data_IF_135987681923
#
_entry.id   IF_135987681923
#
_cell.length_a   1.000
_cell.length_b   1.000
_cell.length_c   1.000
_cell.angle_alpha   90.00
_cell.angle_beta   90.00
_cell.angle_gamma   90.00
#
_symmetry.space_group_name_H-M   'P 1'
#
loop_
_entity.id
_entity.type
_entity.pdbx_description
1 polymer ?
#
# COMPACT_ATOMS: atom_id res chain seq x y z
N UNK A 1 17.16 14.17 27.36
CA UNK A 1 15.78 14.25 27.22
C UNK A 1 15.38 13.78 26.37
N UNK A 2 14.80 12.26 25.83
CA UNK A 2 14.55 11.92 24.64
C UNK A 2 13.66 12.40 24.07
N UNK A 3 13.28 13.28 23.22
CA UNK A 3 11.76 13.36 22.58
C UNK A 3 11.91 12.42 21.68
N UNK A 4 10.93 11.46 21.53
CA UNK A 4 10.94 10.48 21.34
C UNK A 4 9.26 11.32 19.84
N UNK A 5 10.30 11.23 18.99
CA UNK A 5 9.76 11.93 17.61
C UNK A 5 8.23 11.39 17.82
N UNK A 6 7.23 12.18 17.19
CA UNK A 6 5.45 11.57 17.28
C UNK A 6 5.65 10.85 16.00
N UNK A 7 6.08 11.02 15.05
CA UNK A 7 6.51 10.25 13.88
C UNK A 7 6.45 8.42 14.50
N UNK A 8 6.93 8.20 15.28
CA UNK A 8 7.66 7.00 15.39
C UNK A 8 6.41 6.21 16.33
N UNK A 9 5.51 7.49 17.40
CA UNK A 9 4.75 6.84 18.05
C UNK A 9 3.61 6.13 17.18
N UNK A 10 3.43 7.01 15.94
CA UNK A 10 2.19 6.47 15.22
C UNK A 10 2.27 4.90 14.30
N UNK A 11 3.44 4.99 13.75
CA UNK A 11 4.41 3.93 13.19
C UNK A 11 4.24 2.59 14.52
N UNK A 12 3.83 3.52 15.46
CA UNK A 12 4.16 2.10 16.62
C UNK A 12 2.67 1.50 16.92
N UNK A 13 1.74 2.28 16.89
CA UNK A 13 0.06 2.47 17.56
C UNK A 13 -0.17 1.51 16.70
N UNK A 14 -0.33 1.39 15.33
CA UNK A 14 -1.10 0.73 14.30
C UNK A 14 -0.50 -0.24 13.02
N UNK A 15 0.39 -1.30 14.01
CA UNK A 15 1.30 -1.56 13.16
C UNK A 15 0.46 -2.93 12.29
N UNK A 16 -0.77 -3.06 13.20
CA UNK A 16 -1.35 -4.56 12.88
C UNK A 16 -2.42 -4.08 12.03
N UNK A 17 -2.65 -2.83 11.13
CA UNK A 17 -3.83 -2.88 10.66
C UNK A 17 -3.23 -2.03 9.55
N UNK A 18 -3.52 -2.01 8.61
CA UNK A 18 -3.38 -1.78 6.98
C UNK A 18 -3.15 -0.34 6.80
N UNK A 19 -4.05 0.91 7.59
CA UNK A 19 -3.98 2.25 7.93
C UNK A 19 -3.02 2.42 8.49
N UNK A 20 -2.02 1.97 8.93
CA UNK A 20 -1.07 2.01 9.66
C UNK A 20 0.23 1.25 9.20
N UNK A 21 0.09 0.86 8.16
CA UNK A 21 1.19 0.63 6.93
C UNK A 21 1.33 1.70 6.04
N UNK A 22 0.16 2.00 5.63
CA UNK A 22 -0.15 2.98 4.60
C UNK A 22 0.60 4.22 5.40
N UNK A 23 0.35 4.64 6.90
CA UNK A 23 1.07 5.44 6.87
C UNK A 23 2.22 6.19 7.13
N UNK A 24 2.86 4.47 8.10
CA UNK A 24 4.15 4.61 7.75
C UNK A 24 5.25 4.46 6.43
N UNK A 25 4.01 4.15 5.16
CA UNK A 25 5.00 3.91 3.71
C UNK A 25 4.91 5.74 3.45
N UNK A 26 3.82 6.26 4.09
CA UNK A 26 4.18 7.98 3.59
C UNK A 26 5.02 8.68 4.66
N UNK A 27 4.75 8.41 5.49
CA UNK A 27 6.47 9.01 6.58
C UNK A 27 7.79 8.30 6.35
N UNK A 28 7.68 7.50 5.37
CA UNK A 28 9.03 6.80 4.72
C UNK A 28 9.04 7.13 3.54
N UNK A 29 8.25 7.40 2.43
CA UNK A 29 8.22 7.69 1.29
C UNK A 29 8.75 9.10 0.84
N UNK A 30 8.66 9.72 2.48
CA UNK A 30 8.35 11.54 2.04
C UNK A 30 10.35 11.79 3.33
N UNK A 31 10.40 10.98 3.57
CA UNK A 31 12.02 10.58 4.79
C UNK A 31 11.93 10.76 5.64
N UNK A 32 10.89 10.99 6.14
CA UNK A 32 10.37 11.59 7.89
C UNK A 32 10.64 10.09 8.90
N UNK A 33 10.52 9.15 8.19
CA UNK A 33 11.48 8.17 8.68
C UNK A 33 12.34 7.28 7.69
N UNK A 34 12.54 6.00 8.54
CA UNK A 34 13.86 5.12 7.71
C UNK A 34 12.93 3.95 7.77
N UNK A 35 13.33 3.10 6.65
CA UNK A 35 12.90 1.67 6.72
C UNK A 35 12.70 0.73 7.75
N UNK A 36 13.75 0.62 8.33
CA UNK A 36 13.42 -0.12 9.89
C UNK A 36 12.58 0.03 11.15
N UNK A 37 11.84 1.77 10.48
CA UNK A 37 11.01 2.05 11.44
C UNK A 37 9.72 1.31 10.75
N UNK A 38 9.47 1.84 9.44
CA UNK A 38 8.07 1.53 8.80
C UNK A 38 7.99 0.04 8.48
N UNK A 39 9.19 -0.59 7.99
CA UNK A 39 9.15 -2.12 7.58
C UNK A 39 8.24 -3.07 8.66
N UNK A 40 7.85 -2.39 10.11
CA UNK A 40 7.57 -3.75 10.66
C UNK A 40 5.91 -3.49 10.41
N UNK A 41 5.26 -2.20 10.48
CA UNK A 41 3.99 -2.11 9.96
C UNK A 41 3.34 -2.59 8.51
N UNK A 42 4.69 -2.51 7.79
CA UNK A 42 4.59 -3.46 6.21
C UNK A 42 4.20 -4.76 6.07
N UNK A 43 4.98 -5.26 7.22
CA UNK A 43 4.93 -6.95 7.77
C UNK A 43 3.51 -7.28 8.50
N UNK A 44 3.54 -6.43 9.24
CA UNK A 44 2.11 -7.09 10.03
C UNK A 44 1.09 -6.64 9.18
N UNK A 45 0.82 -5.43 8.51
CA UNK A 45 -0.32 -5.39 7.13
C UNK A 45 0.11 -6.82 6.20
N UNK A 46 0.89 -7.18 5.97
CA UNK A 46 0.99 -8.69 5.49
C UNK A 46 0.60 -9.60 6.18
N UNK A 47 0.65 -10.11 7.36
CA UNK A 47 0.45 -10.78 8.29
C UNK A 47 -1.04 -10.93 8.72
N UNK A 48 -1.59 -9.72 8.73
CA UNK A 48 -3.43 -9.17 9.21
C UNK A 48 -3.85 -10.21 8.35
N UNK A 49 -3.73 -10.33 7.01
CA UNK A 49 -4.16 -11.16 6.19
C UNK A 49 -5.06 -12.55 6.55
N UNK A 50 -4.54 -13.04 7.20
CA UNK A 50 -4.62 -14.16 8.04
C UNK A 50 -5.66 -14.33 9.01
N UNK A 51 -5.72 -13.34 9.56
CA UNK A 51 -7.46 -13.07 10.65
C UNK A 51 -8.00 -12.51 10.08
N UNK A 52 -8.06 -12.16 8.19
CA UNK A 52 -9.46 -11.58 7.76
C UNK A 52 -10.46 -12.66 7.78
N UNK A 53 -12.24 -11.73 8.41
CA UNK A 53 -13.26 -12.49 8.15
C UNK A 53 -13.63 -13.27 6.72
N UNK A 54 -12.94 -13.06 5.53
CA UNK A 54 -13.03 -13.79 4.34
C UNK A 54 -11.91 -13.45 3.54
N UNK A 55 -11.96 -14.19 2.15
CA UNK A 55 -10.70 -14.44 0.89
C UNK A 55 -10.92 -12.92 0.53
N UNK A 56 -11.72 -12.11 0.22
CA UNK A 56 -11.51 -10.97 -0.22
C UNK A 56 -10.95 -9.80 0.40
N UNK A 57 -11.37 -9.87 1.74
CA UNK A 57 -10.76 -8.84 2.89
C UNK A 57 -9.20 -9.40 2.96
N UNK A 58 -8.43 -10.56 2.66
CA UNK A 58 -7.41 -11.64 2.78
C UNK A 58 -6.74 -10.79 1.54
N UNK A 59 -6.67 -10.86 0.75
CA UNK A 59 -6.70 -10.43 -0.53
C UNK A 59 -6.51 -8.94 -0.85
N UNK A 60 -7.28 -8.19 -0.05
CA UNK A 60 -7.01 -6.39 -0.30
C UNK A 60 -6.03 -6.41 0.50
N UNK A 61 -6.02 -6.87 1.70
CA UNK A 61 -4.81 -6.43 2.86
C UNK A 61 -3.95 -6.75 2.45
N UNK A 62 -3.45 -8.26 1.44
CA UNK A 62 -2.42 -7.87 1.08
C UNK A 62 -1.86 -7.21 -0.41
N UNK A 63 -3.26 -6.84 -0.89
CA UNK A 63 -2.93 -5.49 -1.90
C UNK A 63 -2.27 -4.09 -1.47
N UNK A 64 -2.57 -3.84 -0.20
CA UNK A 64 -2.51 -2.76 0.49
C UNK A 64 -0.71 -2.81 1.38
N UNK A 65 -0.44 -4.21 1.82
CA UNK A 65 0.86 -4.35 1.85
C UNK A 65 2.01 -4.57 0.69
N UNK A 66 1.48 -4.45 -0.43
CA UNK A 66 2.45 -4.59 -1.18
C UNK A 66 2.68 -3.22 -1.91
N UNK A 67 1.24 -2.45 -2.00
CA UNK A 67 1.46 -0.91 -2.20
C UNK A 67 2.02 -0.32 -1.24
N UNK A 68 2.32 -0.43 -0.05
CA UNK A 68 2.80 0.21 0.54
C UNK A 68 4.80 -0.27 0.77
N UNK A 69 4.65 -1.49 -0.10
CA UNK A 69 6.05 -1.68 -0.15
C UNK A 69 7.28 -1.39 -1.26
N UNK A 70 6.26 -0.55 -2.34
CA UNK A 70 6.92 0.04 -3.37
C UNK A 70 7.51 1.09 -3.08
N UNK A 71 7.70 1.62 -1.99
CA UNK A 71 8.79 2.06 -1.76
C UNK A 71 10.37 2.00 -1.12
N UNK A 72 9.95 0.49 -0.68
CA UNK A 72 11.23 -0.54 -0.50
C UNK A 72 12.03 -0.45 -2.13
N UNK A 73 11.11 -1.10 -2.90
CA UNK A 73 11.64 -1.25 -4.67
C UNK A 73 10.35 -1.65 -5.28
N UNK A 74 10.98 -1.03 -6.60
CA UNK A 74 9.14 -0.50 -7.90
C UNK A 74 8.90 -2.17 -7.85
N UNK A 75 9.77 -3.56 -7.81
CA UNK A 75 9.55 -4.94 -7.95
C UNK A 75 7.82 -5.24 -7.14
N UNK A 76 7.30 -4.58 -5.89
CA UNK A 76 6.12 -4.64 -5.41
C UNK A 76 5.43 -3.84 -6.15
N UNK A 77 5.46 -3.08 -7.12
CA UNK A 77 4.50 -2.30 -7.80
C UNK A 77 2.89 -2.99 -8.79
N UNK A 78 3.21 -4.24 -9.15
CA UNK A 78 2.52 -5.04 -9.87
C UNK A 78 1.70 -6.02 -8.48
N UNK A 79 1.96 -6.15 -7.48
CA UNK A 79 1.64 -6.62 -6.33
C UNK A 79 0.30 -5.86 -5.55
N UNK A 80 -0.09 -4.57 -5.91
CA UNK A 80 -1.57 -4.26 -5.65
C UNK A 80 -2.75 -4.17 -6.49
N UNK A 81 -2.27 -4.01 -7.73
CA UNK A 81 -3.27 -4.61 -8.90
C UNK A 81 -3.75 -5.62 -8.70
N UNK A 82 -2.58 -7.28 -8.46
CA UNK A 82 -3.15 -8.25 -8.98
C UNK A 82 -3.75 -8.77 -7.83
N UNK A 83 -3.32 -7.99 -6.23
CA UNK A 83 -4.38 -8.84 -5.17
C UNK A 83 -5.87 -8.21 -5.16
N UNK A 84 -5.85 -6.99 -5.72
CA UNK A 84 -6.90 -6.05 -6.07
C UNK A 84 -8.06 -6.86 -7.58
N UNK A 85 -7.79 -6.75 -8.33
CA UNK A 85 -7.99 -7.49 -8.97
C UNK A 85 -8.45 -9.10 -9.10
N UNK A 86 -7.38 -9.92 -8.31
CA UNK A 86 -8.09 -11.40 -7.97
C UNK A 86 -9.69 -10.73 -7.00
N UNK A 87 -9.22 -10.01 -5.40
CA UNK A 87 -10.48 -9.50 -4.42
C UNK A 87 -11.99 -9.24 -5.24
N UNK A 88 -11.88 -8.67 -6.69
CA UNK A 88 -12.34 -8.66 -7.49
C UNK A 88 -13.11 -9.65 -8.49
N UNK A 89 -12.56 -10.05 -8.73
CA UNK A 89 -13.04 -11.79 -9.31
C UNK A 89 -13.58 -12.43 -8.44
N UNK A 90 -13.19 -12.76 -7.26
CA UNK A 90 -13.42 -13.40 -6.41
C UNK A 90 -15.06 -12.91 -5.77
N UNK A 91 -14.91 -11.94 -5.87
CA UNK A 91 -16.29 -11.24 -4.91
C UNK A 91 -17.62 -11.48 -5.95
N UNK A 92 -17.10 -11.33 -7.02
CA UNK A 92 -18.48 -11.11 -8.46
C UNK A 92 -18.15 -12.30 -9.15
N UNK A 93 -17.52 -13.60 -9.02
CA UNK A 93 -17.32 -14.71 -9.68
C UNK A 93 -16.23 -14.55 -10.96
N UNK A 94 -15.39 -15.23 -11.08
CA UNK A 94 -14.51 -15.55 -12.16
C UNK A 94 -14.94 -15.66 -13.46
N UNK A 95 -16.16 -15.71 -13.69
CA UNK A 95 -16.76 -15.43 -15.12
C UNK A 95 -17.25 -14.98 -15.38
N UNK A 96 -17.99 -13.83 -14.47
CA UNK A 96 -18.63 -12.56 -14.59
C UNK A 96 -18.00 -11.13 -14.37
N UNK A 97 -16.64 -11.52 -14.11
CA UNK A 97 -15.90 -10.67 -13.67
C UNK A 97 -15.21 -9.39 -14.30
N UNK A 98 -15.30 -9.82 -15.98
CA UNK A 98 -14.82 -8.94 -17.28
C UNK A 98 -15.08 -7.48 -16.65
N UNK A 99 -16.26 -6.90 -16.88
CA UNK A 99 -16.72 -5.44 -17.06
C UNK A 99 -16.33 -4.84 -15.73
N UNK A 100 -15.69 -5.70 -14.55
CA UNK A 100 -15.41 -4.93 -13.14
C UNK A 100 -13.58 -4.58 -13.00
N UNK A 101 -13.07 -5.98 -13.46
CA UNK A 101 -11.59 -5.77 -13.85
C UNK A 101 -11.23 -4.72 -14.86
N UNK A 102 -12.23 -4.78 -15.99
CA UNK A 102 -11.91 -3.98 -16.95
C UNK A 102 -11.54 -2.78 -16.65
N UNK A 103 -12.86 -2.39 -16.20
CA UNK A 103 -13.18 -0.77 -15.42
C UNK A 103 -12.19 -0.23 -14.64
N UNK A 104 -11.82 -1.65 -13.37
CA UNK A 104 -11.02 -1.10 -12.19
C UNK A 104 -9.02 -1.14 -13.01
N UNK A 105 -8.78 -2.21 -14.28
CA UNK A 105 -7.56 -1.44 -14.99
C UNK A 105 -7.49 -0.34 -15.27
N UNK A 106 -8.75 0.12 -16.70
CA UNK A 106 -8.76 1.93 -16.81
C UNK A 106 -8.00 2.63 -15.51
N UNK A 107 -9.11 2.58 -14.55
CA UNK A 107 -8.75 3.53 -13.41
C UNK A 107 -7.25 3.70 -12.90
N UNK A 108 -6.27 2.68 -12.53
CA UNK A 108 -4.98 2.70 -12.87
C UNK A 108 -4.22 2.82 -13.50
N UNK A 109 -4.74 2.82 -14.98
CA UNK A 109 -3.94 3.56 -16.26
C UNK A 109 -4.24 4.92 -15.81
N UNK A 110 -5.17 5.09 -15.53
CA UNK A 110 -5.62 7.12 -15.50
C UNK A 110 -5.00 7.41 -14.19
N UNK A 111 -4.73 6.87 -13.15
CA UNK A 111 -4.21 7.19 -11.83
C UNK A 111 -2.55 7.44 -12.30
N UNK A 112 -2.03 5.90 -12.88
CA UNK A 112 -0.85 6.09 -13.30
C UNK A 112 -0.54 7.94 -14.07
N UNK A 113 -1.24 7.39 -15.61
CA UNK A 113 -1.05 8.78 -16.14
C UNK A 113 -1.17 10.00 -15.48
N UNK A 114 -2.09 10.43 -14.47
CA UNK A 114 -2.21 11.51 -14.14
C UNK A 114 -1.02 11.74 -13.21
N UNK A 115 -0.47 10.83 -12.54
CA UNK A 115 0.76 10.98 -11.16
C UNK A 115 2.12 11.36 -12.03
N UNK A 116 2.02 10.70 -13.44
CA UNK A 116 3.17 10.77 -14.31
C UNK A 116 3.37 12.54 -14.81
N UNK A 117 2.28 13.29 -14.65
CA UNK A 117 2.22 14.76 -15.24
C UNK A 117 2.35 15.33 -13.77
N UNK A 118 1.84 14.99 -13.12
CA UNK A 118 1.63 15.63 -11.52
C UNK A 118 2.51 15.35 -10.54
N UNK A 119 4.16 14.89 -10.62
CA UNK A 119 4.78 14.42 -9.74
C UNK A 119 5.37 15.59 -8.58
N UNK A 120 4.92 16.68 -9.81
CA UNK A 120 5.93 18.36 -8.90
C UNK A 120 4.51 18.28 -7.53
N UNK A 121 3.60 17.91 -7.64
CA UNK A 121 2.28 18.58 -7.10
C UNK A 121 2.72 17.57 -5.41
N UNK A 122 3.15 16.97 -5.71
CA UNK A 122 4.43 16.13 -4.01
C UNK A 122 5.18 16.31 -3.79
N UNK A 123 5.44 17.23 -3.16
CA UNK A 123 7.17 17.69 -2.91
C UNK A 123 8.39 17.11 -1.89
N UNK A 124 7.34 16.25 -1.19
CA UNK A 124 8.01 15.62 -0.01
C UNK A 124 8.88 14.35 -0.62
N UNK A 125 9.09 13.98 -1.66
CA UNK A 125 9.95 12.87 -1.87
C UNK A 125 11.17 12.33 -0.97
N UNK A 126 11.69 11.16 -0.51
CA UNK A 126 12.62 10.74 0.45
C UNK A 126 13.68 11.37 -0.81
N UNK A 127 15.39 11.82 -0.57
CA UNK A 127 16.47 11.25 -1.45
C UNK A 127 16.82 10.21 -2.72
N UNK A 128 16.06 9.27 -1.61
CA UNK A 128 16.60 8.22 -2.92
C UNK A 128 15.04 7.40 -3.30
N UNK A 129 14.21 8.34 -3.66
CA UNK A 129 13.30 8.01 -4.43
C UNK A 129 13.28 9.23 -5.65
N UNK A 130 14.21 10.31 -5.52
CA UNK A 130 14.15 11.18 -6.65
C UNK A 130 14.96 10.99 -7.47
#
# INVERSE_FOLDING_TARGET
MNIENPRREVCKANKERPRGALTCARLWASGKIKMPEARPAILACHAAARDMPNETAALLCHAVGQACSVVHTVGHALGYPSYELTAIARSVGVYDCRVQIEARVREYIERLYYWRSHTCDYSDWARFLR
#
